data_IF_666821947715
#
_entry.id   IF_666821947715
#
_cell.length_a   1.000
_cell.length_b   1.000
_cell.length_c   1.000
_cell.angle_alpha   90.00
_cell.angle_beta   90.00
_cell.angle_gamma   90.00
#
_symmetry.space_group_name_H-M   'P 1'
#
loop_
_entity.id
_entity.type
_entity.pdbx_description
1 polymer ?
#
# COMPACT_ATOMS: atom_id res chain seq x y z
N UNK A 1 5.72 -18.50 8.39
CA UNK A 1 6.91 -17.99 9.11
C UNK A 1 7.86 -16.44 8.46
N UNK A 2 8.07 -16.71 7.60
CA UNK A 2 8.57 -15.43 7.35
C UNK A 2 8.09 -14.26 7.27
N UNK A 3 6.78 -14.26 6.96
CA UNK A 3 5.58 -12.56 7.46
C UNK A 3 5.83 -12.28 8.79
N UNK A 4 5.68 -13.44 9.57
CA UNK A 4 5.63 -12.50 10.96
C UNK A 4 6.90 -12.30 11.63
N UNK A 5 7.80 -12.89 11.47
CA UNK A 5 9.15 -12.79 10.83
C UNK A 5 9.72 -11.17 10.73
N UNK A 6 9.36 -11.18 9.46
CA UNK A 6 9.59 -9.42 8.94
C UNK A 6 8.74 -8.65 9.49
N UNK A 7 7.96 -8.92 9.70
CA UNK A 7 6.71 -7.97 10.82
C UNK A 7 7.41 -7.32 12.43
N UNK A 8 8.18 -8.81 13.24
CA UNK A 8 9.10 -8.85 14.04
C UNK A 8 10.47 -7.99 13.75
N UNK A 9 10.87 -8.80 12.96
CA UNK A 9 11.95 -7.78 12.09
C UNK A 9 12.07 -6.22 12.16
N UNK A 10 11.36 -5.48 11.53
CA UNK A 10 10.30 -4.13 11.29
C UNK A 10 10.49 -3.77 12.78
N UNK A 11 9.16 -3.91 13.58
CA UNK A 11 8.92 -3.77 15.01
C UNK A 11 10.25 -3.55 15.86
N UNK A 12 11.61 -4.61 15.42
CA UNK A 12 12.17 -4.56 16.26
C UNK A 12 13.55 -3.13 16.08
N UNK A 13 13.16 -3.26 14.91
CA UNK A 13 14.16 -1.66 14.20
C UNK A 13 13.76 -0.59 14.81
N UNK A 14 11.98 -0.59 14.09
CA UNK A 14 11.47 0.88 13.69
C UNK A 14 10.52 1.35 15.08
N UNK A 15 10.45 0.36 15.92
CA UNK A 15 9.84 0.03 16.77
C UNK A 15 9.35 1.43 18.08
N UNK A 16 10.64 2.24 18.23
CA UNK A 16 10.02 3.32 19.05
C UNK A 16 9.98 4.24 17.81
N UNK A 17 10.07 4.52 16.42
CA UNK A 17 9.55 5.22 15.44
C UNK A 17 7.80 5.14 15.51
N UNK A 18 7.61 3.44 15.16
CA UNK A 18 6.19 3.49 15.45
C UNK A 18 5.58 3.82 16.85
N UNK A 19 6.05 3.84 18.41
CA UNK A 19 5.41 4.31 19.42
C UNK A 19 5.50 5.66 19.26
N UNK A 20 6.68 6.94 19.27
CA UNK A 20 6.76 7.56 18.80
C UNK A 20 5.23 8.06 17.91
N UNK A 21 5.25 7.65 16.46
CA UNK A 21 4.11 7.65 15.67
C UNK A 21 2.64 7.48 16.59
N UNK A 22 2.91 6.69 16.96
CA UNK A 22 1.16 6.30 17.63
C UNK A 22 0.64 7.39 18.83
N UNK A 23 2.01 7.40 19.67
CA UNK A 23 1.80 8.66 20.70
C UNK A 23 1.66 10.09 20.08
N UNK A 24 2.30 10.61 19.24
CA UNK A 24 1.60 11.74 18.35
C UNK A 24 0.63 11.39 17.32
N UNK A 25 -0.33 10.50 18.16
CA UNK A 25 -1.94 10.42 17.24
C UNK A 25 -2.49 11.22 18.51
N UNK A 26 -2.66 12.47 18.20
CA UNK A 26 -4.05 13.62 18.78
C UNK A 26 -5.84 12.82 18.38
N UNK A 27 -5.91 11.66 19.58
CA UNK A 27 -7.22 11.49 19.64
C UNK A 27 -8.44 12.04 19.58
N UNK A 28 -8.03 13.54 20.32
CA UNK A 28 -9.21 14.24 20.61
C UNK A 28 -9.98 14.92 19.15
N UNK A 29 -9.13 15.00 17.89
CA UNK A 29 -9.73 15.46 16.91
C UNK A 29 -9.54 14.62 15.75
N UNK A 30 -10.02 13.16 15.30
CA UNK A 30 -9.51 12.76 14.32
C UNK A 30 -10.17 12.93 12.99
N UNK A 31 -11.33 13.50 13.55
CA UNK A 31 -11.78 13.83 11.90
C UNK A 31 -10.86 14.69 11.29
N UNK A 32 -10.77 16.21 12.35
CA UNK A 32 -10.16 17.05 11.54
C UNK A 32 -8.78 16.77 10.93
N UNK A 33 -7.98 16.07 12.05
CA UNK A 33 -6.44 15.57 10.95
C UNK A 33 -7.23 14.54 9.56
N UNK A 34 -7.65 13.51 9.64
CA UNK A 34 -8.41 13.11 8.78
C UNK A 34 -8.42 13.96 7.51
N UNK A 35 -9.24 15.35 7.54
CA UNK A 35 -9.65 16.25 6.75
C UNK A 35 -8.31 17.29 6.42
N UNK A 36 -7.59 17.08 7.27
CA UNK A 36 -6.07 18.13 6.94
C UNK A 36 -5.50 17.78 5.84
N UNK A 37 -5.08 18.40 5.19
CA UNK A 37 -3.93 18.47 4.04
C UNK A 37 -2.75 17.18 4.32
N UNK A 38 -2.51 16.72 3.32
CA UNK A 38 -1.52 15.31 3.51
C UNK A 38 -0.06 16.02 3.65
N UNK A 39 0.49 15.41 4.42
CA UNK A 39 1.98 15.82 4.22
C UNK A 39 3.01 14.87 3.40
N UNK A 40 2.25 13.97 2.66
CA UNK A 40 2.58 12.79 1.97
C UNK A 40 3.08 13.90 0.53
N UNK A 41 4.48 13.74 0.52
CA UNK A 41 5.42 14.50 -0.94
C UNK A 41 6.49 13.01 -1.34
N UNK A 42 6.82 13.49 -2.55
CA UNK A 42 7.78 12.52 -3.13
C UNK A 42 9.34 12.87 -2.60
N UNK A 43 9.75 11.62 -2.02
CA UNK A 43 11.19 11.52 -1.54
C UNK A 43 12.57 12.68 -2.62
N UNK A 44 12.90 13.08 -1.88
CA UNK A 44 14.44 13.77 -2.93
C UNK A 44 14.87 13.25 -3.47
N UNK A 45 15.52 13.06 -4.60
CA UNK A 45 16.75 11.96 -5.04
C UNK A 45 17.77 12.01 -4.14
N UNK A 46 17.90 13.08 -3.30
CA UNK A 46 18.76 12.83 -2.44
C UNK A 46 18.68 11.31 -0.83
N UNK A 47 17.38 11.47 -0.52
CA UNK A 47 16.74 10.54 0.12
C UNK A 47 16.49 9.41 -0.77
N UNK A 48 16.32 9.04 -1.83
CA UNK A 48 16.40 8.13 -2.62
C UNK A 48 17.50 7.64 -2.80
N UNK A 49 19.05 7.72 -2.87
CA UNK A 49 19.99 7.94 -3.06
C UNK A 49 20.74 7.35 -1.72
N UNK A 50 20.03 7.72 -0.45
CA UNK A 50 20.53 7.62 0.69
C UNK A 50 19.82 6.14 1.03
N UNK A 51 18.43 6.08 0.83
CA UNK A 51 17.62 4.76 1.12
C UNK A 51 18.36 3.44 0.23
N UNK A 52 18.83 3.86 -0.90
CA UNK A 52 19.66 3.10 -2.12
C UNK A 52 20.81 2.14 -1.31
N UNK A 53 21.64 3.13 -0.33
CA UNK A 53 22.87 2.62 0.05
C UNK A 53 22.49 2.30 1.16
N UNK A 54 21.63 2.66 2.23
CA UNK A 54 21.65 2.63 4.24
C UNK A 54 20.33 1.47 4.13
N UNK A 55 19.75 1.38 2.73
CA UNK A 55 18.43 0.17 3.23
C UNK A 55 17.68 -0.13 1.61
N UNK A 56 18.91 -0.71 0.61
CA UNK A 56 18.37 -1.03 -0.52
C UNK A 56 17.04 -1.78 -0.92
N UNK A 57 16.79 -2.71 0.17
CA UNK A 57 15.31 -3.84 0.70
C UNK A 57 14.37 -2.77 0.42
N UNK A 58 14.44 -1.32 1.04
CA UNK A 58 13.54 -0.64 0.73
C UNK A 58 12.67 -0.06 -0.12
N UNK A 59 13.50 -0.20 -1.36
CA UNK A 59 13.55 -0.14 -3.14
C UNK A 59 12.63 -1.03 -3.30
N UNK A 60 12.57 -2.12 -3.13
CA UNK A 60 11.70 -3.62 -3.30
C UNK A 60 10.51 -3.04 -3.27
N UNK A 61 9.71 -2.49 -2.70
CA UNK A 61 8.21 -2.28 -2.34
C UNK A 61 7.71 -1.34 -3.49
N UNK A 62 8.44 -0.56 -3.86
CA UNK A 62 7.56 0.60 -5.33
C UNK A 62 7.60 -0.72 -6.86
N UNK A 63 9.22 -1.31 -6.76
CA UNK A 63 9.32 -2.06 -8.06
C UNK A 63 8.06 -3.10 -7.83
N UNK A 64 8.06 -3.66 -6.61
CA UNK A 64 7.11 -5.17 -6.26
C UNK A 64 5.55 -4.65 -6.89
N UNK A 65 5.29 -3.16 -6.11
CA UNK A 65 3.86 -2.74 -6.61
C UNK A 65 3.55 -2.60 -7.95
N UNK A 66 4.73 -1.93 -8.72
CA UNK A 66 4.85 -1.45 -9.86
C UNK A 66 4.55 -3.08 -11.25
N UNK A 67 5.21 -4.08 -10.43
CA UNK A 67 4.88 -5.72 -11.31
C UNK A 67 3.87 -6.05 -10.99
N UNK A 68 3.54 -5.88 -9.60
CA UNK A 68 2.16 -6.88 -9.16
C UNK A 68 0.95 -6.22 -9.98
N UNK A 69 0.50 -5.09 -10.02
CA UNK A 69 0.02 -4.06 -11.16
C UNK A 69 -0.10 -4.63 -12.61
N UNK A 70 1.13 -4.95 -13.22
CA UNK A 70 1.28 -4.86 -14.27
C UNK A 70 0.97 -7.09 -15.07
N UNK A 71 1.18 -7.43 -13.78
CA UNK A 71 1.04 -8.86 -13.79
C UNK A 71 -0.62 -9.57 -13.86
N UNK A 72 -1.04 -8.63 -12.12
CA UNK A 72 -2.29 -8.44 -12.52
C UNK A 72 -3.58 -7.89 -13.67
N UNK A 73 -2.74 -6.85 -14.01
CA UNK A 73 -3.42 -6.67 -15.31
C UNK A 73 -3.40 -7.60 -16.53
N UNK A 74 -2.16 -8.44 -16.58
CA UNK A 74 -2.02 -9.27 -17.94
C UNK A 74 -2.54 -10.50 -17.33
N UNK A 75 -2.83 -11.11 -16.41
CA UNK A 75 -3.60 -11.95 -16.10
C UNK A 75 -5.50 -11.65 -16.10
N UNK A 76 -5.96 -10.47 -15.51
CA UNK A 76 -7.23 -9.85 -15.87
C UNK A 76 -7.36 -9.98 -17.23
N UNK A 77 -6.58 -9.20 -18.04
CA UNK A 77 -6.86 -9.29 -19.76
C UNK A 77 -6.74 -10.56 -20.37
N UNK A 78 -5.83 -11.60 -19.82
CA UNK A 78 -6.03 -13.05 -20.79
C UNK A 78 -7.48 -13.96 -19.81
N UNK A 79 -7.58 -13.82 -18.76
CA UNK A 79 -8.43 -14.85 -17.68
C UNK A 79 -9.44 -13.89 -17.23
N UNK A 80 -9.74 -13.09 -17.09
CA UNK A 80 -11.05 -12.51 -16.72
C UNK A 80 -12.12 -12.56 -17.29
N UNK A 81 -13.16 -13.00 -16.85
CA UNK A 81 -14.32 -13.94 -17.15
C UNK A 81 -15.10 -12.56 -16.66
N UNK A 82 -15.09 -12.07 -15.69
CA UNK A 82 -16.28 -11.43 -14.84
C UNK A 82 -15.79 -9.70 -14.70
N UNK A 83 -16.34 -8.45 -14.15
CA UNK A 83 -16.31 -7.23 -14.55
C UNK A 83 -15.59 -7.32 -12.99
N UNK A 84 -15.80 -7.67 -12.13
CA UNK A 84 -15.66 -8.09 -10.52
C UNK A 84 -13.95 -7.74 -10.76
N UNK A 85 -13.30 -8.78 -11.35
CA UNK A 85 -11.56 -9.08 -11.78
C UNK A 85 -11.21 -7.93 -11.85
N UNK A 86 -11.71 -6.89 -12.56
CA UNK A 86 -11.05 -5.75 -12.57
C UNK A 86 -11.00 -4.43 -11.44
N UNK A 87 -11.58 -4.87 -10.20
CA UNK A 87 -11.33 -4.33 -9.40
C UNK A 87 -10.00 -4.56 -8.12
N UNK A 88 -9.57 -5.48 -8.48
CA UNK A 88 -8.39 -6.33 -8.07
C UNK A 88 -7.22 -5.37 -9.13
N UNK A 89 -7.31 -5.28 -9.84
CA UNK A 89 -6.75 -4.04 -10.98
C UNK A 89 -6.63 -3.06 -10.48
N UNK A 90 -7.46 -2.60 -10.26
CA UNK A 90 -8.01 -1.52 -9.06
C UNK A 90 -7.39 -1.07 -8.40
N UNK A 91 -7.23 -2.02 -7.44
CA UNK A 91 -7.16 -1.96 -6.23
C UNK A 91 -5.45 -2.26 -5.74
N UNK A 92 -5.01 -2.80 -6.58
CA UNK A 92 -3.58 -2.69 -7.23
C UNK A 92 -2.87 -1.35 -7.69
N UNK A 93 -3.86 -0.57 -8.81
CA UNK A 93 -3.11 0.70 -8.69
C UNK A 93 -3.63 2.02 -8.12
N UNK A 94 -4.35 1.52 -7.58
CA UNK A 94 -4.94 3.14 -6.22
C UNK A 94 -3.67 3.27 -5.69
N UNK A 95 -2.42 2.60 -4.61
CA UNK A 95 -1.63 2.93 -4.24
C UNK A 95 -0.44 3.23 -5.17
N UNK A 96 -0.41 3.37 -6.36
CA UNK A 96 0.76 3.78 -7.21
C UNK A 96 -0.01 5.24 -7.59
N UNK A 97 -1.49 5.55 -7.61
CA UNK A 97 -2.07 6.63 -8.23
C UNK A 97 -1.77 7.65 -6.76
N UNK A 98 -1.75 7.23 -5.66
CA UNK A 98 -1.66 8.01 -4.33
C UNK A 98 0.30 8.61 -4.59
N UNK A 99 1.36 7.70 -4.78
CA UNK A 99 2.26 7.82 -5.02
C UNK A 99 2.62 9.00 -6.09
N UNK A 100 1.58 8.61 -7.28
CA UNK A 100 1.86 9.70 -8.52
C UNK A 100 1.32 11.20 -7.61
N UNK A 101 0.28 10.79 -7.44
CA UNK A 101 -0.36 12.42 -7.10
C UNK A 101 0.75 13.33 -5.82
N UNK A 102 1.36 12.62 -4.50
CA UNK A 102 2.37 13.41 -4.83
C UNK A 102 3.52 13.60 -5.12
N UNK A 103 4.11 13.02 -6.83
CA UNK A 103 5.10 13.53 -7.29
C UNK A 103 4.35 14.81 -7.92
N UNK A 104 3.24 14.83 -7.97
CA UNK A 104 2.47 16.00 -8.70
C UNK A 104 2.21 17.07 -8.18
N UNK A 105 2.37 16.90 -6.56
CA UNK A 105 2.22 18.06 -5.60
C UNK A 105 0.33 18.39 -5.43
N UNK A 106 -0.26 17.10 -5.88
CA UNK A 106 -1.61 17.34 -5.75
C UNK A 106 -2.32 17.08 -4.04
N UNK A 107 -3.03 18.60 -4.04
CA UNK A 107 -3.41 18.71 -2.52
C UNK A 107 -4.51 17.34 -2.33
N UNK A 108 -4.19 16.87 -1.04
CA UNK A 108 -5.48 15.62 -0.76
C UNK A 108 -5.57 15.53 0.87
N UNK A 109 -6.84 15.34 0.91
CA UNK A 109 -6.70 14.92 2.34
C UNK A 109 -5.94 13.67 3.25
N UNK A 110 -5.33 13.33 4.24
CA UNK A 110 -4.92 12.58 4.79
C UNK A 110 -5.85 11.15 4.80
N UNK A 111 -7.34 11.62 4.41
CA UNK A 111 -8.04 10.41 4.21
C UNK A 111 -7.95 9.91 3.29
N UNK A 112 -7.58 10.11 2.61
CA UNK A 112 -7.31 9.44 1.30
C UNK A 112 -6.13 8.84 0.21
N UNK A 113 -5.01 8.97 1.45
CA UNK A 113 -3.89 8.67 1.82
C UNK A 113 -3.93 6.90 2.28
N UNK A 114 -4.91 7.51 3.61
CA UNK A 114 -5.05 6.09 4.13
C UNK A 114 -6.18 4.99 3.81
N UNK A 115 -7.24 5.64 3.08
CA UNK A 115 -7.75 4.56 2.54
C UNK A 115 -7.08 4.50 0.82
N UNK A 116 -6.36 5.09 0.13
CA UNK A 116 -4.95 4.68 -1.09
C UNK A 116 -4.42 3.62 -0.54
N UNK A 117 -3.43 3.92 0.32
CA UNK A 117 -2.04 2.91 0.99
C UNK A 117 -2.43 2.04 1.84
N UNK A 118 -3.35 1.54 2.84
CA UNK A 118 -3.95 1.10 3.91
C UNK A 118 -5.22 0.34 3.70
N UNK A 119 -5.99 0.40 3.28
CA UNK A 119 -7.41 -0.28 3.04
C UNK A 119 -7.45 -0.60 1.81
N UNK A 120 -7.33 0.10 0.79
CA UNK A 120 -7.68 -0.12 -0.33
C UNK A 120 -6.93 -1.41 -1.07
N UNK A 121 -5.16 -1.85 -0.57
CA UNK A 121 -4.59 -3.09 -0.67
C UNK A 121 -4.82 -3.99 0.24
N UNK A 122 -5.48 -4.00 1.50
CA UNK A 122 -5.83 -5.09 2.35
C UNK A 122 -7.37 -5.61 1.83
N UNK A 123 -8.20 -4.35 1.49
CA UNK A 123 -9.20 -4.98 1.04
C UNK A 123 -9.30 -5.89 -0.61
N UNK A 124 -8.45 -5.01 -1.40
CA UNK A 124 -7.95 -5.98 -2.78
C UNK A 124 -7.67 -7.58 -2.60
N UNK A 125 -6.56 -7.19 -1.69
CA UNK A 125 -5.27 -8.17 -1.39
C UNK A 125 -6.75 -9.65 -0.15
N UNK A 126 -7.45 -9.14 0.39
CA UNK A 126 -8.23 -10.06 1.34
C UNK A 126 -9.55 -10.88 0.69
N UNK A 127 -9.92 -9.92 -0.38
CA UNK A 127 -10.98 -10.13 -1.21
C UNK A 127 -10.50 -11.07 -2.87
N UNK A 128 -9.43 -11.00 -3.00
CA UNK A 128 -8.65 -12.25 -3.53
C UNK A 128 -8.57 -13.50 -3.32
N UNK A 129 -8.16 -13.30 -2.12
CA UNK A 129 -7.62 -14.35 -1.41
C UNK A 129 -8.79 -15.71 -0.87
N UNK A 130 -10.02 -14.64 -0.27
CA UNK A 130 -11.21 -15.12 -0.07
C UNK A 130 -11.96 -15.75 -1.63
N UNK A 131 -11.61 -14.91 -2.53
CA UNK A 131 -12.32 -15.70 -4.04
C UNK A 131 -11.65 -17.00 -4.89
N UNK A 132 -10.35 -16.78 -4.21
CA UNK A 132 -9.64 -18.06 -4.36
C UNK A 132 -9.80 -19.31 -3.96
N UNK A 133 -9.58 -18.73 -2.02
CA UNK A 133 -10.67 -19.90 -1.45
C UNK A 133 -11.80 -20.39 -1.76
N UNK A 134 -12.68 -19.44 -2.44
CA UNK A 134 -14.17 -20.42 -2.48
C UNK A 134 -13.89 -20.90 -3.57
N UNK A 135 -12.99 -20.56 -5.26
CA UNK A 135 -12.82 -21.20 -6.01
C UNK A 135 -12.18 -22.67 -5.73
N UNK A 136 -11.42 -22.60 -5.00
CA UNK A 136 -10.85 -23.91 -4.63
C UNK A 136 -11.79 -24.99 -3.65
N UNK A 137 -12.77 -24.79 -2.97
CA UNK A 137 -13.53 -25.05 -2.14
C UNK A 137 -14.24 -25.89 -3.03
N UNK A 138 -15.10 -25.05 -4.27
CA UNK A 138 -16.04 -25.06 -4.74
C UNK A 138 -15.64 -26.07 -5.90
N UNK A 139 -14.15 -26.62 -5.79
CA UNK A 139 -13.72 -27.14 -7.42
C UNK A 139 -12.77 -28.66 -6.60
N UNK A 140 -13.54 -28.80 -5.36
CA UNK A 140 -13.15 -30.18 -5.02
C UNK A 140 -14.53 -31.15 -4.77
#
# INVERSE_FOLDING_TARGET
MSYLGSLGWYVAREGTALVTMLTSLDTAAPAATLLATSPLSFPSVAAVQTTAVTSPTMLAVPVTAIVLLSSLFAVVKRFGHAWATWLYVVAAAVPIGIVAAAMFGVPRPVVVDLLGLAVCPVVGAGGFVVDVGRYLWASR
#
